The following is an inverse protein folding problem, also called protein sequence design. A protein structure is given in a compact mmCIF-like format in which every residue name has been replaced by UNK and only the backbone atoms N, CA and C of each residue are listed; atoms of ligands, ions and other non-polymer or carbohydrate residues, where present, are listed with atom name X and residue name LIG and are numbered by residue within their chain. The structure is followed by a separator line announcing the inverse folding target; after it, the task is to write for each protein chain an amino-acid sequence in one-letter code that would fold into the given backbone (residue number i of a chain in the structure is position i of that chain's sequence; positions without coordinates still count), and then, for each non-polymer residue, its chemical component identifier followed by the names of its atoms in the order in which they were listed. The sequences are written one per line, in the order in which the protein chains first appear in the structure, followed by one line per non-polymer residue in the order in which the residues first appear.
data_IF_464684017097
#
_entry.id   IF_464684017097
#
_cell.length_a   1.000
_cell.length_b   1.000
_cell.length_c   1.000
_cell.angle_alpha   90.00
_cell.angle_beta   90.00
_cell.angle_gamma   90.00
#
_symmetry.space_group_name_H-M   'P 1'
#
loop_
_entity.id
_entity.type
_entity.pdbx_description
1 polymer ?
#
# COMPACT_ATOMS: atom_id res chain seq x y z
N UNK A 1 -35.23 -8.15 2.47
CA UNK A 1 -34.30 -8.67 2.13
C UNK A 1 -33.05 -7.17 2.32
N UNK A 2 -32.78 -6.84 3.69
CA UNK A 2 -31.45 -5.64 3.54
C UNK A 2 -29.96 -6.03 2.39
N UNK A 3 -30.26 -5.11 1.50
CA UNK A 3 -28.84 -5.41 0.84
C UNK A 3 -28.02 -5.08 1.66
N UNK A 4 -27.33 -6.19 1.34
CA UNK A 4 -25.53 -5.97 2.56
C UNK A 4 -24.68 -5.23 1.37
N UNK A 5 -24.79 -4.03 1.93
CA UNK A 5 -23.57 -2.76 1.88
C UNK A 5 -22.37 -3.16 2.03
N UNK A 6 -21.65 -2.99 0.83
CA UNK A 6 -19.79 -3.13 0.65
C UNK A 6 -19.54 -1.60 1.25
N UNK A 7 -18.09 -1.77 2.02
CA UNK A 7 -17.53 -0.36 1.85
C UNK A 7 -17.15 0.26 0.58
N UNK A 8 -16.86 1.47 -0.02
CA UNK A 8 -16.59 1.97 -1.10
C UNK A 8 -14.92 1.48 -0.98
N UNK A 9 -14.42 1.37 -2.47
CA UNK A 9 -13.19 1.25 -2.45
C UNK A 9 -12.37 2.10 -1.81
N UNK A 10 -11.51 1.82 -1.88
CA UNK A 10 -10.16 2.65 -0.83
C UNK A 10 -9.47 3.59 -2.53
N UNK A 11 -9.02 4.41 -1.76
CA UNK A 11 -7.97 4.97 -3.07
C UNK A 11 -6.95 5.58 -2.28
N UNK A 12 -5.48 5.88 -3.31
CA UNK A 12 -3.98 6.09 -2.64
C UNK A 12 -4.33 7.74 -3.06
N UNK A 13 -3.63 8.38 -2.13
CA UNK A 13 -4.02 9.57 -2.00
C UNK A 13 -2.17 10.20 -2.45
N UNK A 14 -1.58 9.50 -1.82
CA UNK A 14 0.28 10.16 -2.19
C UNK A 14 0.73 9.27 -1.31
N UNK A 15 2.46 9.11 -2.35
CA UNK A 15 3.41 8.56 -1.95
C UNK A 15 4.65 9.72 -1.72
N UNK A 16 4.82 9.32 -0.39
CA UNK A 16 5.74 10.42 -0.04
C UNK A 16 6.95 9.34 0.16
N UNK A 17 8.13 9.96 -0.88
CA UNK A 17 9.37 9.27 -0.34
C UNK A 17 9.97 10.61 0.80
N UNK A 18 10.97 10.69 1.82
CA UNK A 18 11.36 11.72 2.77
C UNK A 18 12.76 11.84 2.23
N UNK A 19 13.32 11.54 0.92
CA UNK A 19 14.79 11.67 0.61
C UNK A 19 14.69 12.60 -0.75
N UNK A 20 13.84 13.81 -0.87
CA UNK A 20 13.64 14.77 -1.35
C UNK A 20 14.56 15.70 -1.49
N UNK A 21 15.75 15.96 -0.97
CA UNK A 21 16.83 17.17 -0.22
C UNK A 21 17.76 16.71 -0.85
N UNK A 22 18.49 15.25 -1.31
CA UNK A 22 19.47 15.45 -2.18
C UNK A 22 20.01 14.26 -3.51
N UNK A 23 20.39 16.14 -4.13
CA UNK A 23 20.31 15.62 -5.82
C UNK A 23 21.66 14.72 -6.12
N UNK A 24 22.84 14.63 -5.30
CA UNK A 24 23.83 13.85 -5.63
C UNK A 24 24.33 12.39 -4.50
N UNK A 25 23.09 12.01 -3.99
CA UNK A 25 23.72 10.40 -2.99
C UNK A 25 22.81 9.67 -3.18
N UNK A 26 22.72 8.52 -4.05
CA UNK A 26 22.50 7.56 -4.70
C UNK A 26 22.17 6.25 -3.20
N UNK A 27 21.44 6.95 -2.56
CA UNK A 27 21.09 5.76 -1.19
C UNK A 27 19.46 6.53 -0.73
N UNK A 28 18.71 5.75 -1.65
CA UNK A 28 17.02 6.42 -1.35
C UNK A 28 16.81 5.37 -0.32
N UNK A 29 16.41 5.95 0.84
CA UNK A 29 15.98 5.38 2.11
C UNK A 29 14.63 5.03 1.83
N UNK A 30 14.48 3.82 1.17
CA UNK A 30 13.22 3.37 0.57
C UNK A 30 11.85 2.75 1.86
N UNK A 31 11.62 4.42 2.60
CA UNK A 31 10.72 4.03 3.21
C UNK A 31 9.32 4.91 3.08
N UNK A 32 8.76 4.51 1.93
CA UNK A 32 8.00 5.82 1.37
C UNK A 32 6.82 5.56 2.22
N UNK A 33 6.03 6.34 2.66
CA UNK A 33 5.05 6.58 3.30
C UNK A 33 3.44 6.85 2.62
N UNK A 34 2.53 5.89 2.63
CA UNK A 34 1.17 5.66 1.50
C UNK A 34 0.23 6.11 2.45
N UNK A 35 -0.65 7.25 2.07
CA UNK A 35 -2.27 7.51 2.28
C UNK A 35 -2.79 7.41 1.55
N UNK A 36 -4.21 7.21 2.30
CA UNK A 36 -5.99 7.13 1.38
C UNK A 36 -6.32 7.25 2.28
N UNK A 37 -7.41 6.40 1.64
CA UNK A 37 -8.90 7.00 2.11
C UNK A 37 -10.11 5.95 2.07
N UNK A 38 -10.35 5.23 2.80
CA UNK A 38 -11.72 3.97 2.67
C UNK A 38 -12.60 5.01 3.51
N UNK A 39 -14.18 3.74 3.61
CA UNK A 39 -15.16 4.26 5.06
C UNK A 39 -14.61 4.09 6.21
N UNK A 40 -14.56 4.86 6.83
CA UNK A 40 -14.10 4.91 8.30
C UNK A 40 -14.46 3.95 9.63
N UNK A 41 -13.36 3.19 9.39
CA UNK A 41 -13.18 2.45 10.91
C UNK A 41 -13.15 0.99 10.38
N UNK A 42 -13.37 1.34 8.83
CA UNK A 42 -12.87 -0.01 8.25
C UNK A 42 -11.35 -0.87 8.23
N UNK A 43 -11.13 -2.01 8.30
CA UNK A 43 -9.35 -2.31 7.89
C UNK A 43 -9.58 -2.44 6.78
N UNK A 44 -8.71 -1.47 6.06
CA UNK A 44 -8.16 -1.83 4.58
C UNK A 44 -6.48 -2.85 4.50
N UNK A 45 -6.97 -3.70 3.92
CA UNK A 45 -6.09 -4.85 3.41
C UNK A 45 -5.62 -4.56 1.65
N UNK A 46 -4.19 -4.39 2.23
CA UNK A 46 -3.16 -4.07 0.58
C UNK A 46 -2.00 -5.51 0.61
N UNK A 47 -2.16 -5.19 -1.20
CA UNK A 47 -2.17 -6.05 -1.73
C UNK A 47 -1.20 -5.79 -2.81
N UNK A 48 -0.14 -6.91 -3.33
CA UNK A 48 0.66 -6.56 -4.50
C UNK A 48 0.47 -8.31 -5.15
N UNK A 49 -0.22 -7.58 -6.25
CA UNK A 49 -0.89 -8.78 -7.05
C UNK A 49 -2.27 -8.96 -6.72
N UNK A 50 -2.32 -10.47 -6.21
CA UNK A 50 -3.18 -11.65 -5.65
C UNK A 50 -2.21 -11.50 -4.10
N UNK A 51 -1.67 -11.57 -3.73
CA UNK A 51 -0.84 -11.73 -2.55
C UNK A 51 -1.24 -10.40 -1.51
N UNK A 52 -1.53 -11.01 -0.44
CA UNK A 52 -2.05 -9.78 0.62
C UNK A 52 -0.27 -9.61 1.23
N UNK A 53 -0.35 -8.36 1.73
CA UNK A 53 1.02 -7.70 1.99
C UNK A 53 0.83 -7.16 3.53
N UNK A 54 -0.32 -6.60 3.81
CA UNK A 54 -0.31 -5.81 5.28
C UNK A 54 -2.00 -5.30 4.67
N UNK A 55 -2.49 -5.21 6.44
CA UNK A 55 -3.55 -4.67 7.19
C UNK A 55 -3.22 -2.97 7.53
N UNK A 56 -4.18 -2.16 7.14
CA UNK A 56 -4.39 -0.71 7.93
C UNK A 56 -5.39 -0.35 8.55
N UNK A 57 -5.58 0.61 9.42
CA UNK A 57 -7.21 0.48 9.95
C UNK A 57 -7.14 2.30 9.41
N UNK A 58 -8.34 2.41 8.94
CA UNK A 58 -8.77 3.76 8.73
C UNK A 58 -9.08 4.27 9.94
N UNK A 59 -8.85 5.54 9.98
CA UNK A 59 -9.15 6.65 11.36
C UNK A 59 -10.63 6.75 11.02
N UNK A 60 -11.73 7.49 12.17
CA UNK A 60 -13.04 7.88 12.14
C UNK A 60 -12.99 9.05 11.04
N UNK A 61 -12.20 9.55 10.62
CA UNK A 61 -12.74 10.48 8.85
C UNK A 61 -11.88 9.37 8.24
N UNK A 62 -11.81 8.01 8.09
CA UNK A 62 -11.67 7.43 7.04
C UNK A 62 -10.10 7.68 6.36
N UNK A 63 -9.52 8.07 7.09
CA UNK A 63 -8.10 8.33 6.28
C UNK A 63 -6.91 7.36 6.78
N UNK A 64 -5.90 6.60 6.01
CA UNK A 64 -5.33 5.76 6.36
C UNK A 64 -3.80 5.94 6.13
N UNK A 65 -2.56 5.43 6.70
CA UNK A 65 -1.67 5.71 6.66
C UNK A 65 -1.07 3.86 7.02
N UNK A 66 0.17 3.94 5.69
CA UNK A 66 0.85 2.22 5.26
C UNK A 66 2.22 3.05 5.34
N UNK A 67 3.22 2.35 5.77
CA UNK A 67 4.80 2.29 6.21
C UNK A 67 5.10 1.16 5.92
N UNK A 68 5.24 0.63 4.84
CA UNK A 68 6.05 -0.85 4.08
C UNK A 68 7.38 -0.97 4.85
N UNK A 69 7.31 -2.34 6.00
CA UNK A 69 8.60 -2.97 6.18
C UNK A 69 9.74 -3.22 4.66
N UNK A 70 10.42 -2.83 4.33
CA UNK A 70 11.26 -3.41 2.83
C UNK A 70 11.62 -5.04 3.15
N UNK A 71 11.76 -4.56 4.38
CA UNK A 71 12.09 -5.96 4.73
C UNK A 71 10.91 -7.41 4.97
N UNK A 72 10.20 -7.11 4.84
CA UNK A 72 9.07 -7.81 5.00
C UNK A 72 8.48 -8.01 3.78
N UNK A 73 8.62 -6.98 3.36
CA UNK A 73 8.09 -7.08 1.40
C UNK A 73 9.14 -7.96 1.09
N UNK A 74 10.35 -7.70 1.04
CA UNK A 74 11.11 -8.74 0.13
C UNK A 74 11.27 -10.28 0.77
N UNK A 75 10.94 -10.46 2.16
CA UNK A 75 10.64 -11.99 2.31
C UNK A 75 9.91 -12.48 1.36
N UNK A 76 8.42 -11.94 1.57
CA UNK A 76 7.74 -12.29 0.51
C UNK A 76 6.98 -12.33 -1.17
N UNK A 77 8.11 -10.86 -1.36
CA UNK A 77 7.67 -10.46 -2.63
C UNK A 77 9.50 -10.06 -3.17
N UNK A 78 10.43 -11.19 -3.61
CA UNK A 78 12.02 -11.33 -3.88
C UNK A 78 12.07 -10.63 -4.99
N UNK A 79 11.23 -11.76 -5.90
CA UNK A 79 11.06 -10.78 -7.02
C UNK A 79 10.98 -9.44 -7.60
N UNK A 80 9.81 -8.86 -6.75
CA UNK A 80 9.18 -6.95 -7.14
C UNK A 80 11.12 -6.25 -6.60
N UNK A 81 12.05 -6.75 -6.17
CA UNK A 81 12.70 -6.10 -5.42
C UNK A 81 14.09 -6.64 -6.64
N UNK A 82 13.61 -7.31 -7.74
CA UNK A 82 15.03 -6.99 -9.09
C UNK A 82 14.60 -5.38 -9.51
N UNK A 83 16.06 -4.94 -9.96
CA UNK A 83 16.41 -3.91 -10.82
C UNK A 83 15.09 -3.97 -12.10
N UNK A 84 14.37 -2.77 -12.77
CA UNK A 84 13.28 -3.07 -13.66
C UNK A 84 12.36 -3.61 -13.00
N UNK A 85 12.19 -4.03 -11.78
CA UNK A 85 10.76 -5.01 -11.32
C UNK A 85 9.94 -3.82 -10.64
N UNK A 86 8.46 -2.99 -11.05
CA UNK A 86 7.51 -2.58 -10.94
C UNK A 86 6.16 -3.30 -10.29
N UNK A 87 6.39 -2.88 -9.07
CA UNK A 87 5.33 -3.71 -7.79
C UNK A 87 4.13 -3.10 -8.14
N UNK A 88 2.36 -3.93 -8.39
CA UNK A 88 1.18 -3.12 -8.39
C UNK A 88 0.73 -3.78 -7.05
N UNK A 89 0.59 -2.01 -6.45
CA UNK A 89 -0.28 -2.27 -4.96
C UNK A 89 -1.67 -1.91 -5.82
N UNK A 90 -2.72 -2.73 -4.76
CA UNK A 90 -4.39 -2.62 -4.61
C UNK A 90 -4.92 -2.48 -3.30
N UNK A 91 -5.82 -2.52 -2.82
CA UNK A 91 -6.43 -1.88 -1.89
C UNK A 91 -7.68 -2.41 -1.60
N UNK A 92 -8.37 -3.31 -0.75
CA UNK A 92 -9.83 -3.63 -0.42
C UNK A 92 -10.08 -2.81 1.11
N UNK A 93 -11.13 -2.39 1.10
CA UNK A 93 -11.64 -1.87 2.20
C UNK A 93 -12.85 -3.50 3.01
N UNK A 94 -12.55 -3.43 4.47
CA UNK A 94 -13.28 -4.64 5.02
C UNK A 94 -14.02 -3.72 6.08
N UNK A 95 -15.35 -3.61 6.42
CA UNK A 95 -16.34 -3.48 7.39
C UNK A 95 -16.13 -4.41 8.12
N UNK A 96 -16.39 -4.12 9.43
CA UNK A 96 -16.94 -4.20 10.67
C UNK A 96 -17.71 -5.95 10.98
N UNK A 97 -18.77 -5.93 9.85
CA UNK A 97 -19.16 -7.48 9.11
C UNK A 97 -18.80 -8.40 8.13
N UNK A 98 -17.41 -7.74 8.03
CA UNK A 98 -16.63 -8.96 6.79
C UNK A 98 -17.21 -8.60 5.83
N UNK A 99 -17.29 -7.63 5.17
CA UNK A 99 -17.63 -7.32 3.66
C UNK A 99 -16.91 -6.34 3.30
N UNK A 100 -16.43 -6.69 1.78
CA UNK A 100 -15.20 -6.76 1.18
C UNK A 100 -15.94 -5.08 0.16
N UNK A 101 -14.57 -4.33 -0.32
CA UNK A 101 -15.34 -3.85 -1.35
C UNK A 101 -14.43 -4.19 -2.61
N UNK A 102 -14.83 -3.44 -3.81
CA UNK A 102 -14.07 -3.54 -5.17
C UNK A 102 -12.71 -3.64 -4.55
N UNK A 103 -11.51 -3.63 -5.52
CA UNK A 103 -10.12 -3.21 -5.43
C UNK A 103 -10.33 -1.83 -5.91
N UNK A 104 -9.07 -0.66 -5.48
CA UNK A 104 -8.95 0.36 -5.41
C UNK A 104 -7.82 0.56 -7.21
N UNK A 105 -8.49 1.31 -7.77
CA UNK A 105 -7.25 1.51 -9.23
C UNK A 105 -5.80 0.92 -8.61
N UNK A 106 -5.08 0.57 -9.44
CA UNK A 106 -3.65 -0.27 -8.72
C UNK A 106 -3.04 1.01 -9.05
N UNK A 107 -1.91 0.94 -8.14
CA UNK A 107 -1.24 1.56 -7.89
C UNK A 107 0.93 1.26 -8.24
N UNK A 108 1.27 2.16 -9.18
CA UNK A 108 2.67 1.37 -9.61
C UNK A 108 3.92 1.79 -8.70
N UNK A 109 4.63 0.93 -8.18
CA UNK A 109 6.16 1.26 -7.43
C UNK A 109 6.90 1.13 -8.02
N UNK A 110 8.09 1.63 -8.39
CA UNK A 110 9.14 1.15 -8.73
C UNK A 110 10.12 0.97 -7.52
N UNK A 111 10.71 -0.21 -7.38
CA UNK A 111 11.27 -0.81 -6.25
C UNK A 111 12.63 -0.55 -6.82
N UNK A 112 13.88 0.53 -6.38
CA UNK A 112 15.21 0.64 -7.02
C UNK A 112 15.66 -0.28 -5.67
N UNK A 113 15.58 -1.61 -5.60
CA UNK A 113 16.91 -2.04 -5.11
C UNK A 113 18.18 -2.01 -5.32
N UNK A 114 19.12 -0.94 -4.82
CA UNK A 114 20.46 -1.00 -4.84
C UNK A 114 20.84 -1.95 -4.27
N UNK A 115 21.53 -2.92 -4.94
CA UNK A 115 22.32 -3.65 -4.39
C UNK A 115 23.80 -3.17 -3.79
N UNK A 116 23.55 -3.50 -2.34
CA UNK A 116 25.12 -3.19 -1.66
C UNK A 116 26.10 -3.90 -2.04
N UNK A 117 26.56 -2.58 -3.15
CA UNK A 117 28.31 -3.16 -3.66
C UNK A 117 29.27 -3.33 -2.57
#
# INVERSE_FOLDING_TARGET
MTSKTVPASPWFERIVDEDDDDIDHPLFNLNPMFRGHANAGCTVALFAGDQEIDRVESDNQGNWLWMPRLTELLAVLPEAFHPDSTLMLVARAIDRMGNVSDPSPALALNVEAHSLQ
#
